data_IF_313339213751
#
_entry.id   IF_313339213751
#
_cell.length_a   1.000
_cell.length_b   1.000
_cell.length_c   1.000
_cell.angle_alpha   90.00
_cell.angle_beta   90.00
_cell.angle_gamma   90.00
#
_symmetry.space_group_name_H-M   'P 1'
#
loop_
_entity.id
_entity.type
_entity.pdbx_description
1 polymer ?
#
# COMPACT_ATOMS: atom_id res chain seq x y z
N UNK A 1 7.37 -19.65 -22.58
CA UNK A 1 7.68 -18.71 -21.29
C UNK A 1 7.94 -17.36 -21.28
N UNK A 2 7.25 -16.92 -20.66
CA UNK A 2 7.45 -15.05 -20.94
C UNK A 2 8.82 -14.63 -20.38
N UNK A 3 9.41 -13.72 -20.80
CA UNK A 3 10.57 -13.11 -20.21
C UNK A 3 10.72 -12.81 -19.07
N UNK A 4 12.19 -13.21 -18.21
CA UNK A 4 12.18 -12.78 -16.84
C UNK A 4 12.21 -11.29 -16.54
N UNK A 5 11.63 -10.37 -15.74
CA UNK A 5 12.10 -9.00 -15.42
C UNK A 5 13.22 -9.26 -14.94
N UNK A 6 14.00 -7.93 -15.50
CA UNK A 6 15.39 -7.80 -15.20
C UNK A 6 15.63 -6.44 -13.84
N UNK A 7 15.55 -6.77 -12.87
CA UNK A 7 15.44 -5.96 -11.72
C UNK A 7 16.96 -5.61 -11.70
N UNK A 8 17.41 -4.13 -11.86
CA UNK A 8 18.78 -3.73 -11.18
C UNK A 8 18.64 -3.50 -9.82
N UNK A 9 19.17 -3.79 -8.90
CA UNK A 9 19.31 -3.72 -7.55
C UNK A 9 20.56 -2.70 -7.40
N UNK A 10 20.02 -1.61 -6.51
CA UNK A 10 21.30 -0.94 -6.53
C UNK A 10 21.04 -0.84 -4.52
N UNK A 11 22.14 -0.92 -3.65
CA UNK A 11 22.57 -1.49 -2.23
C UNK A 11 23.90 -1.28 -2.12
N UNK A 12 23.83 -0.58 -0.38
CA UNK A 12 25.42 -0.41 -0.14
C UNK A 12 25.23 -2.27 0.83
N UNK A 13 26.14 -2.41 0.56
CA UNK A 13 26.42 -4.07 1.22
C UNK A 13 25.52 -4.97 1.66
N UNK A 14 24.05 -5.05 1.00
CA UNK A 14 23.72 -6.08 1.07
C UNK A 14 23.90 -7.25 0.09
N UNK A 15 24.38 -6.90 -0.51
CA UNK A 15 25.20 -8.21 -1.07
C UNK A 15 26.14 -9.37 -0.63
N UNK A 16 26.58 -8.84 0.30
CA UNK A 16 27.83 -9.19 1.30
C UNK A 16 26.83 -9.99 2.89
N UNK A 17 25.65 -9.89 2.88
CA UNK A 17 24.75 -10.55 3.95
C UNK A 17 23.72 -11.38 3.10
N UNK A 18 23.34 -12.56 3.67
CA UNK A 18 22.44 -13.50 4.13
C UNK A 18 21.08 -13.29 3.28
N UNK A 19 20.40 -11.72 3.75
CA UNK A 19 19.71 -11.10 2.72
C UNK A 19 19.50 -11.08 1.47
N UNK A 20 20.62 -10.74 0.70
CA UNK A 20 20.92 -11.34 -0.76
C UNK A 20 20.47 -12.37 -1.08
N UNK A 21 20.46 -13.77 -0.28
CA UNK A 21 19.86 -14.52 -0.83
C UNK A 21 18.56 -15.12 -0.71
N UNK A 22 17.90 -14.21 0.03
CA UNK A 22 16.45 -13.92 0.66
C UNK A 22 15.70 -13.25 -0.72
N UNK A 23 15.99 -11.92 -1.33
CA UNK A 23 15.94 -11.08 -2.33
C UNK A 23 16.19 -11.87 -3.38
N UNK A 24 17.21 -13.10 -4.23
CA UNK A 24 16.97 -13.98 -5.19
C UNK A 24 15.96 -15.01 -4.92
N UNK A 25 15.63 -15.44 -4.02
CA UNK A 25 14.29 -16.34 -4.11
C UNK A 25 13.49 -15.79 -3.82
N UNK A 26 12.88 -14.60 -3.55
CA UNK A 26 11.93 -13.67 -3.59
C UNK A 26 11.73 -12.93 -5.18
N UNK A 27 12.71 -12.98 -6.54
CA UNK A 27 12.82 -12.83 -7.14
C UNK A 27 12.44 -13.80 -8.08
N UNK A 28 12.59 -14.81 -7.87
CA UNK A 28 12.68 -16.35 -8.40
C UNK A 28 10.88 -16.49 -8.44
N UNK A 29 10.94 -16.94 -7.24
CA UNK A 29 8.89 -17.00 -6.67
C UNK A 29 8.03 -15.80 -7.75
N UNK A 30 8.45 -14.61 -8.24
CA UNK A 30 7.68 -14.45 -9.51
C UNK A 30 8.19 -13.90 -10.66
N UNK A 31 9.39 -15.13 -10.88
CA UNK A 31 9.86 -14.80 -12.44
C UNK A 31 10.24 -13.75 -12.79
N UNK A 32 11.56 -13.23 -12.10
CA UNK A 32 12.33 -12.35 -11.97
C UNK A 32 13.26 -12.44 -11.80
N UNK A 33 14.79 -11.75 -12.54
CA UNK A 33 16.05 -11.98 -11.83
C UNK A 33 16.93 -10.88 -11.49
N UNK A 34 17.17 -10.69 -10.40
CA UNK A 34 17.98 -9.59 -9.89
C UNK A 34 19.46 -9.44 -10.40
N UNK A 35 19.52 -8.36 -10.46
CA UNK A 35 21.58 -8.39 -10.95
C UNK A 35 21.94 -6.88 -10.34
N UNK A 36 23.34 -6.63 -10.24
CA UNK A 36 24.11 -5.39 -9.97
C UNK A 36 24.44 -5.03 -11.32
N UNK A 37 23.99 -3.56 -11.57
CA UNK A 37 24.42 -3.05 -12.74
C UNK A 37 26.02 -3.01 -12.82
N UNK A 38 27.09 -3.19 -13.99
CA UNK A 38 27.83 -3.35 -14.01
C UNK A 38 28.18 -1.64 -14.84
N UNK A 39 29.32 -0.52 -14.29
CA UNK A 39 29.68 0.07 -14.59
C UNK A 39 30.77 0.62 -14.63
N UNK A 40 32.01 1.59 -16.06
CA UNK A 40 32.74 2.00 -15.80
C UNK A 40 33.61 2.85 -14.45
N UNK A 41 34.85 2.64 -14.36
CA UNK A 41 35.20 3.63 -13.29
C UNK A 41 35.21 4.61 -13.56
N UNK A 42 34.76 5.14 -15.02
CA UNK A 42 34.85 6.97 -15.03
C UNK A 42 33.42 7.27 -15.05
N UNK A 43 32.22 6.66 -15.08
CA UNK A 43 30.92 6.44 -14.87
C UNK A 43 30.71 6.86 -12.70
N UNK A 44 31.57 6.01 -12.28
CA UNK A 44 31.58 5.99 -10.96
C UNK A 44 32.52 7.54 -10.36
N UNK A 45 33.51 7.94 -11.16
CA UNK A 45 34.40 9.25 -11.15
C UNK A 45 32.99 10.75 -10.90
N UNK A 46 32.00 10.33 -11.73
CA UNK A 46 31.29 11.57 -12.37
C UNK A 46 30.22 11.74 -11.88
N UNK A 47 30.00 10.90 -10.93
CA UNK A 47 28.85 10.51 -9.77
C UNK A 47 28.95 11.00 -8.24
N UNK A 48 30.58 11.21 -7.86
CA UNK A 48 31.03 11.53 -6.69
C UNK A 48 30.54 13.06 -6.23
N UNK A 49 29.99 14.14 -6.89
CA UNK A 49 29.68 15.56 -6.80
C UNK A 49 27.80 15.30 -6.94
N UNK A 50 27.23 13.79 -7.52
CA UNK A 50 25.91 13.71 -7.96
C UNK A 50 24.99 14.31 -6.37
N UNK A 51 23.67 14.66 -7.03
CA UNK A 51 22.92 15.54 -5.75
C UNK A 51 23.20 16.60 -4.66
N UNK A 52 24.73 17.29 -4.84
CA UNK A 52 25.12 18.06 -4.11
C UNK A 52 25.40 17.46 -2.33
N UNK A 53 25.39 16.09 -2.59
CA UNK A 53 26.04 14.82 -0.93
C UNK A 53 27.52 14.74 -0.78
N UNK A 54 27.99 15.11 -0.10
CA UNK A 54 29.18 14.39 0.20
C UNK A 54 28.84 13.68 1.31
N UNK A 55 28.96 12.33 0.00
CA UNK A 55 28.39 11.13 0.35
C UNK A 55 30.27 10.13 0.94
N UNK A 56 30.67 9.70 1.54
CA UNK A 56 31.67 9.44 2.38
C UNK A 56 31.85 7.77 1.91
N UNK A 57 30.87 6.98 1.62
CA UNK A 57 31.27 5.57 1.66
C UNK A 57 30.99 5.65 0.72
N UNK A 58 32.16 4.73 -0.08
CA UNK A 58 32.50 3.81 -1.20
C UNK A 58 31.14 2.85 -2.56
N UNK A 59 30.72 2.56 -1.11
CA UNK A 59 29.39 1.74 -1.32
C UNK A 59 28.39 2.53 -2.06
N UNK A 60 27.59 3.79 -0.91
CA UNK A 60 26.90 4.43 -1.38
C UNK A 60 27.38 5.49 -2.65
N UNK A 61 28.60 5.66 -3.14
CA UNK A 61 28.72 6.33 -4.28
C UNK A 61 28.72 5.38 -5.24
N UNK A 62 28.97 4.23 -5.51
CA UNK A 62 28.71 3.18 -6.17
C UNK A 62 27.15 3.00 -6.98
N UNK A 63 26.32 3.24 -5.80
CA UNK A 63 25.08 2.73 -5.92
C UNK A 63 24.15 4.33 -6.66
N UNK A 64 24.65 5.40 -6.26
CA UNK A 64 24.75 6.64 -7.35
C UNK A 64 25.13 6.56 -8.40
N UNK A 65 26.60 5.87 -8.81
CA UNK A 65 26.96 5.49 -10.43
C UNK A 65 25.67 4.38 -10.84
N UNK A 66 25.62 3.85 -10.08
CA UNK A 66 24.59 2.32 -10.87
C UNK A 66 23.36 3.11 -11.51
N UNK A 67 22.80 4.16 -10.50
CA UNK A 67 21.38 4.56 -10.31
C UNK A 67 21.81 5.60 -12.13
N UNK A 68 22.64 6.44 -11.62
CA UNK A 68 23.05 7.45 -13.07
C UNK A 68 22.78 6.34 -14.26
N UNK A 69 23.61 5.43 -14.34
CA UNK A 69 23.65 4.50 -15.78
C UNK A 69 22.46 3.99 -16.17
N UNK A 70 21.75 3.69 -15.11
CA UNK A 70 20.45 3.34 -15.60
C UNK A 70 19.10 4.57 -15.84
N UNK A 71 19.68 5.43 -15.49
CA UNK A 71 18.68 6.45 -16.00
C UNK A 71 19.12 7.33 -17.19
N UNK A 72 20.78 7.28 -17.40
CA UNK A 72 21.31 7.23 -18.91
C UNK A 72 20.84 6.37 -19.80
N UNK A 73 20.40 5.71 -19.82
CA UNK A 73 20.46 4.29 -20.51
C UNK A 73 21.41 3.25 -21.10
N UNK A 74 22.68 3.61 -20.27
CA UNK A 74 23.99 2.72 -20.54
C UNK A 74 23.64 1.12 -19.76
N UNK A 75 22.59 1.05 -18.70
CA UNK A 75 22.20 -0.15 -18.36
C UNK A 75 21.00 -0.29 -18.74
N UNK A 76 20.29 -1.59 -19.12
CA UNK A 76 19.18 -1.76 -19.65
C UNK A 76 18.86 -2.93 -18.08
N UNK A 77 17.49 -2.21 -17.98
CA UNK A 77 16.51 -2.77 -16.87
C UNK A 77 14.99 -2.72 -16.93
N UNK A 78 14.24 -3.88 -16.54
CA UNK A 78 12.85 -3.52 -16.43
C UNK A 78 12.55 -2.53 -15.43
N UNK A 79 12.87 -2.45 -14.36
CA UNK A 79 12.34 -2.19 -12.93
C UNK A 79 13.87 -1.95 -11.66
N UNK A 80 13.82 -1.28 -10.79
CA UNK A 80 15.00 -0.89 -10.03
C UNK A 80 14.53 -1.15 -8.44
N UNK A 81 15.49 -1.92 -7.61
CA UNK A 81 15.14 -1.95 -6.58
C UNK A 81 16.09 -1.79 -5.39
N UNK A 82 16.25 -0.20 -4.78
CA UNK A 82 17.27 0.19 -3.78
C UNK A 82 17.19 -0.19 -2.45
N UNK A 83 17.94 -1.26 -2.34
CA UNK A 83 18.00 -1.81 -0.54
C UNK A 83 19.56 -0.83 0.41
N UNK A 84 18.56 -0.68 1.30
CA UNK A 84 20.12 -0.17 2.13
C UNK A 84 20.39 -0.77 3.66
N UNK A 85 21.32 -0.65 3.85
CA UNK A 85 21.78 -2.03 5.59
C UNK A 85 20.90 -0.63 6.31
N UNK A 86 20.58 -1.49 7.33
CA UNK A 86 20.24 -0.95 8.81
C UNK A 86 20.39 0.43 9.16
N UNK A 87 19.44 0.97 9.06
CA UNK A 87 19.06 2.73 9.78
C UNK A 87 20.29 3.35 9.54
N UNK A 88 21.70 3.31 8.84
CA UNK A 88 22.70 4.14 8.22
C UNK A 88 21.68 5.53 7.74
N UNK A 89 22.16 6.42 8.05
CA UNK A 89 21.15 8.20 8.21
C UNK A 89 22.22 8.50 6.66
N UNK A 90 23.06 7.99 6.46
CA UNK A 90 23.83 8.82 5.13
C UNK A 90 23.17 7.67 3.86
N UNK A 91 22.86 6.34 4.20
CA UNK A 91 22.12 5.29 3.40
C UNK A 91 20.72 6.04 2.82
N UNK A 92 20.43 6.46 4.57
CA UNK A 92 18.65 6.72 3.96
C UNK A 92 18.39 7.90 3.31
N UNK A 93 19.38 9.20 3.20
CA UNK A 93 19.72 10.48 2.56
C UNK A 93 19.52 9.34 1.19
N UNK A 94 20.59 9.22 0.81
CA UNK A 94 21.43 8.54 -0.74
C UNK A 94 20.17 7.92 -1.39
N UNK A 95 19.87 6.91 -0.79
CA UNK A 95 18.16 6.29 -1.20
C UNK A 95 17.43 7.07 -1.58
N UNK A 96 16.83 7.86 -0.76
CA UNK A 96 15.87 9.28 -0.95
C UNK A 96 16.00 9.99 -2.09
N UNK A 97 17.35 10.45 -2.27
CA UNK A 97 17.67 11.16 -3.64
C UNK A 97 17.99 10.50 -4.96
N UNK A 98 18.31 9.26 -4.97
CA UNK A 98 18.36 8.74 -5.80
C UNK A 98 17.10 8.26 -6.47
N UNK A 99 16.31 7.38 -5.41
CA UNK A 99 14.93 7.42 -6.11
C UNK A 99 14.03 8.37 -6.27
N UNK A 100 14.28 9.60 -5.91
CA UNK A 100 14.14 10.50 -6.23
C UNK A 100 14.05 11.22 -7.90
N UNK A 101 15.77 10.86 -7.79
CA UNK A 101 16.38 11.25 -9.41
C UNK A 101 15.75 9.94 -10.86
N UNK A 102 16.04 8.85 -10.28
CA UNK A 102 15.18 7.91 -11.15
C UNK A 102 14.01 8.03 -11.76
N UNK A 103 12.93 8.42 -10.57
CA UNK A 103 11.81 8.71 -10.40
C UNK A 103 11.50 9.86 -11.52
N UNK A 104 12.30 11.06 -11.69
CA UNK A 104 12.16 11.90 -11.96
C UNK A 104 12.32 12.29 -13.51
N UNK A 105 13.73 11.38 -13.75
CA UNK A 105 14.17 11.06 -15.14
C UNK A 105 13.84 10.06 -16.28
N UNK A 106 13.63 9.18 -15.20
CA UNK A 106 13.33 7.82 -15.98
C UNK A 106 11.64 7.16 -15.64
N UNK A 107 11.10 6.32 -16.33
CA UNK A 107 10.16 5.43 -16.81
C UNK A 107 10.59 4.26 -15.82
N UNK A 108 11.58 3.94 -15.36
CA UNK A 108 11.74 2.84 -14.90
C UNK A 108 10.68 2.77 -13.25
N UNK A 109 10.12 1.52 -13.10
CA UNK A 109 9.65 1.78 -11.52
C UNK A 109 10.92 1.19 -10.62
N UNK A 110 10.58 2.18 -9.45
CA UNK A 110 11.18 2.44 -8.33
C UNK A 110 11.15 1.60 -6.91
N UNK A 111 11.34 0.36 -6.46
CA UNK A 111 11.05 0.38 -4.83
C UNK A 111 12.13 0.19 -3.95
N UNK A 112 11.95 1.08 -3.11
CA UNK A 112 13.04 1.28 -2.32
C UNK A 112 13.18 0.85 -0.85
N UNK A 113 13.91 0.03 0.24
CA UNK A 113 13.75 -0.93 1.12
C UNK A 113 15.00 -0.68 2.00
N UNK A 114 14.80 -0.14 3.60
CA UNK A 114 15.70 -0.20 4.55
C UNK A 114 15.71 -1.28 5.18
N UNK A 115 16.74 -2.31 5.15
CA UNK A 115 16.68 -4.07 5.86
C UNK A 115 16.44 -3.45 7.69
N UNK A 116 15.79 -4.41 8.07
CA UNK A 116 15.80 -3.93 9.62
C UNK A 116 15.81 -5.42 10.33
N UNK A 117 16.07 -5.34 11.90
CA UNK A 117 15.77 -6.69 12.43
C UNK A 117 14.41 -8.12 12.14
N UNK A 118 13.71 -6.68 11.64
CA UNK A 118 12.49 -7.46 11.49
C UNK A 118 11.89 -7.78 10.03
N UNK A 119 13.23 -8.02 8.96
CA UNK A 119 13.35 -8.16 7.27
C UNK A 119 12.96 -9.25 7.48
N UNK A 120 12.06 -9.80 6.68
CA UNK A 120 11.29 -11.70 6.52
C UNK A 120 10.60 -11.57 4.85
N UNK A 121 11.42 -13.12 5.31
CA UNK A 121 11.02 -13.47 3.24
C UNK A 121 9.68 -12.79 2.81
N UNK A 122 8.84 -12.78 3.54
CA UNK A 122 7.36 -12.15 2.70
C UNK A 122 7.32 -10.77 3.05
N UNK A 123 8.25 -10.08 3.29
CA UNK A 123 8.24 -8.48 2.78
C UNK A 123 8.94 -8.08 1.66
N UNK A 124 10.08 -8.95 1.21
CA UNK A 124 10.86 -8.78 0.12
C UNK A 124 10.40 -9.70 -1.26
N UNK A 125 9.13 -10.85 -0.90
CA UNK A 125 8.23 -11.18 -1.94
C UNK A 125 7.31 -10.01 -2.31
N UNK A 126 6.33 -9.70 -1.53
CA UNK A 126 5.76 -8.65 -1.53
C UNK A 126 6.31 -7.35 -2.62
N UNK A 127 7.47 -6.95 -2.41
CA UNK A 127 7.88 -5.75 -3.00
C UNK A 127 8.44 -6.24 -4.36
N UNK A 128 8.66 -7.41 -4.78
CA UNK A 128 9.44 -8.07 -5.88
C UNK A 128 8.19 -7.87 -6.41
N UNK A 129 6.88 -8.88 -6.19
CA UNK A 129 5.72 -9.25 -6.46
C UNK A 129 5.10 -7.65 -7.34
N UNK A 130 4.98 -6.38 -6.20
CA UNK A 130 4.67 -5.02 -6.83
C UNK A 130 5.65 -4.72 -8.00
N UNK A 131 6.91 -5.13 -7.91
CA UNK A 131 8.07 -4.59 -9.16
C UNK A 131 8.05 -4.59 -10.56
N UNK A 132 7.61 -6.28 -10.75
CA UNK A 132 7.49 -7.34 -11.66
C UNK A 132 6.30 -7.18 -12.16
N UNK A 133 5.07 -6.54 -11.20
CA UNK A 133 3.75 -6.65 -11.32
C UNK A 133 3.53 -4.96 -12.37
N UNK A 134 3.99 -4.05 -12.21
CA UNK A 134 4.59 -2.65 -12.24
C UNK A 134 5.17 -2.57 -13.47
N UNK A 135 6.37 -3.76 -13.99
CA UNK A 135 6.90 -3.86 -14.94
C UNK A 135 6.46 -4.30 -15.91
N UNK A 136 5.07 -5.57 -15.76
CA UNK A 136 4.96 -6.51 -16.76
C UNK A 136 3.43 -6.10 -17.22
N UNK A 137 2.80 -5.25 -16.39
CA UNK A 137 1.18 -4.96 -16.51
C UNK A 137 1.56 -3.61 -16.69
N UNK A 138 2.03 -2.38 -17.45
CA UNK A 138 2.16 -0.61 -17.16
C UNK A 138 0.88 -0.73 -17.83
N UNK A 139 0.91 -1.14 -18.83
CA UNK A 139 -0.17 -0.35 -19.78
C UNK A 139 -1.53 -0.87 -19.20
N UNK A 140 -1.58 -2.40 -18.57
CA UNK A 140 -3.16 -2.58 -17.51
C UNK A 140 -2.95 -1.34 -16.60
N UNK A 141 -2.04 -0.87 -16.12
CA UNK A 141 -2.25 -0.29 -14.82
C UNK A 141 -2.50 1.11 -15.17
N UNK A 142 -2.00 1.37 -16.34
CA UNK A 142 -2.81 2.80 -17.16
C UNK A 142 -3.80 3.38 -17.04
N UNK A 143 -4.63 1.91 -17.16
CA UNK A 143 -6.26 1.77 -17.73
C UNK A 143 -7.08 2.99 -16.27
N UNK A 144 -7.44 4.13 -17.16
CA UNK A 144 -8.25 4.91 -16.41
C UNK A 144 -9.62 4.59 -16.35
N UNK A 145 -10.20 4.00 -17.10
CA UNK A 145 -11.62 3.64 -17.62
C UNK A 145 -12.19 2.09 -17.07
N UNK A 146 -13.29 1.60 -16.56
CA UNK A 146 -13.35 0.50 -16.70
C UNK A 146 -14.78 0.11 -18.05
N UNK A 147 -14.19 -0.85 -18.13
CA UNK A 147 -15.45 -1.38 -19.70
C UNK A 147 -15.96 -2.41 -18.98
N UNK A 148 -17.55 -3.04 -19.69
CA UNK A 148 -17.93 -3.94 -19.68
C UNK A 148 -18.78 -4.18 -18.72
N UNK A 149 -18.67 -5.64 -17.86
CA UNK A 149 -20.01 -5.83 -17.28
C UNK A 149 -18.78 -7.05 -16.08
N UNK A 150 -18.04 -6.29 -15.07
CA UNK A 150 -16.94 -7.25 -14.50
C UNK A 150 -17.10 -6.87 -13.06
N UNK A 151 -16.63 -7.98 -12.47
CA UNK A 151 -16.34 -8.05 -10.66
C UNK A 151 -15.34 -8.30 -10.23
N UNK A 152 -15.06 -7.37 -8.80
CA UNK A 152 -13.60 -6.95 -8.04
C UNK A 152 -13.84 -8.19 -7.17
N UNK A 153 -12.93 -8.83 -6.25
CA UNK A 153 -13.19 -9.70 -5.27
C UNK A 153 -11.77 -9.51 -4.35
N UNK A 154 -11.99 -8.62 -2.94
CA UNK A 154 -10.92 -8.23 -2.09
C UNK A 154 -11.27 -9.05 -0.89
N UNK A 155 -10.29 -10.18 -0.76
CA UNK A 155 -10.26 -11.34 0.19
C UNK A 155 -9.45 -11.04 1.53
N UNK A 156 -9.39 -9.97 2.20
CA UNK A 156 -8.61 -9.56 3.02
C UNK A 156 -8.79 -10.45 4.31
N UNK A 157 -7.96 -10.02 5.27
CA UNK A 157 -7.83 -10.91 6.78
C UNK A 157 -9.10 -10.84 7.62
N UNK A 158 -9.58 -9.39 7.58
CA UNK A 158 -10.04 -9.02 8.24
C UNK A 158 -12.26 -9.29 7.62
N UNK A 159 -11.71 -8.73 6.40
CA UNK A 159 -13.36 -8.37 5.87
C UNK A 159 -12.98 -8.75 4.76
N UNK A 160 -14.21 -9.53 3.76
CA UNK A 160 -13.98 -9.84 2.25
C UNK A 160 -15.46 -8.96 1.48
N UNK A 161 -15.05 -8.41 0.45
CA UNK A 161 -15.62 -7.05 -0.07
C UNK A 161 -15.52 -7.84 -1.87
N UNK A 162 -16.75 -7.55 -2.30
CA UNK A 162 -17.06 -8.18 -4.06
C UNK A 162 -17.84 -6.56 -4.77
N UNK A 163 -17.52 -6.20 -5.69
CA UNK A 163 -18.39 -4.94 -6.74
C UNK A 163 -18.32 -5.46 -7.70
N UNK A 164 -19.62 -5.10 -7.87
CA UNK A 164 -20.54 -5.44 -9.75
C UNK A 164 -19.83 -4.07 -10.54
N UNK A 165 -19.37 -3.95 -11.62
CA UNK A 165 -19.43 -2.37 -11.85
C UNK A 165 -19.36 -2.73 -13.70
N UNK A 166 -20.50 -1.62 -13.94
CA UNK A 166 -20.62 -1.40 -15.43
C UNK A 166 -20.40 -0.39 -16.02
N UNK A 167 -19.87 -0.34 -17.03
CA UNK A 167 -19.76 0.72 -17.99
C UNK A 167 -18.80 1.89 -17.26
N UNK A 168 -18.32 1.71 -16.28
CA UNK A 168 -17.44 2.47 -15.34
C UNK A 168 -18.17 3.24 -13.90
N UNK A 169 -19.39 2.22 -13.53
CA UNK A 169 -19.92 2.62 -12.19
C UNK A 169 -20.05 1.57 -11.71
N UNK A 170 -20.11 1.63 -10.80
CA UNK A 170 -20.44 0.69 -9.39
C UNK A 170 -22.21 0.26 -9.21
N UNK A 171 -22.22 -1.22 -9.38
CA UNK A 171 -23.72 -1.48 -9.54
C UNK A 171 -24.08 -2.04 -8.52
N UNK A 172 -23.09 -2.81 -7.88
CA UNK A 172 -23.64 -3.37 -6.55
C UNK A 172 -22.20 -3.68 -5.69
N UNK A 173 -22.74 -3.61 -4.29
CA UNK A 173 -21.00 -4.00 -3.21
C UNK A 173 -22.04 -4.92 -2.35
N UNK A 174 -20.99 -6.20 -1.96
CA UNK A 174 -21.12 -6.70 -1.10
C UNK A 174 -19.79 -6.87 0.16
N UNK A 175 -20.22 -7.21 1.54
CA UNK A 175 -19.71 -6.97 2.24
C UNK A 175 -19.37 -8.33 3.50
N UNK A 176 -18.53 -9.02 3.71
CA UNK A 176 -18.67 -9.91 5.19
C UNK A 176 -17.69 -9.98 5.59
N UNK A 177 -17.49 -10.52 7.05
CA UNK A 177 -16.07 -10.60 7.90
C UNK A 177 -15.55 -11.96 6.98
N UNK A 178 -14.38 -12.33 7.34
CA UNK A 178 -13.53 -13.47 6.67
C UNK A 178 -13.29 -14.19 7.76
N UNK A 179 -14.26 -15.32 7.79
CA UNK A 179 -14.55 -16.93 8.49
C UNK A 179 -13.71 -17.73 8.09
N UNK A 180 -14.30 -18.04 7.01
CA UNK A 180 -13.97 -18.98 6.05
C UNK A 180 -13.79 -18.31 4.64
N UNK A 181 -12.48 -18.19 4.07
CA UNK A 181 -11.78 -17.39 2.58
C UNK A 181 -12.85 -17.60 1.93
N UNK A 182 -13.37 -18.82 1.28
CA UNK A 182 -14.40 -19.38 0.52
C UNK A 182 -15.89 -18.91 0.83
N UNK A 183 -16.29 -19.25 1.76
CA UNK A 183 -17.67 -18.80 1.82
C UNK A 183 -18.01 -17.44 2.38
N UNK A 184 -17.19 -16.88 2.49
CA UNK A 184 -16.99 -15.11 2.89
C UNK A 184 -16.93 -14.98 1.48
N UNK A 185 -16.44 -15.33 0.40
CA UNK A 185 -16.27 -14.54 -0.83
C UNK A 185 -17.51 -14.82 -1.42
N UNK A 186 -18.27 -16.33 -1.60
CA UNK A 186 -19.20 -16.35 -2.11
C UNK A 186 -20.59 -15.25 -1.36
N UNK A 187 -20.41 -15.11 -0.15
CA UNK A 187 -21.41 -14.94 0.73
C UNK A 187 -21.27 -12.73 0.16
N UNK A 188 -20.20 -12.19 -0.11
CA UNK A 188 -19.81 -11.00 -0.36
C UNK A 188 -20.30 -11.03 -1.78
N UNK A 189 -20.41 -11.94 -2.71
CA UNK A 189 -20.71 -11.86 -4.44
C UNK A 189 -22.03 -12.07 -4.64
N UNK A 190 -22.38 -12.71 -3.72
CA UNK A 190 -23.95 -12.99 -3.52
C UNK A 190 -24.87 -11.34 -3.34
N UNK A 191 -24.25 -10.75 -2.27
CA UNK A 191 -25.10 -9.67 -2.14
C UNK A 191 -25.00 -8.66 -3.33
N UNK A 192 -23.11 -8.69 -3.90
CA UNK A 192 -23.09 -7.56 -4.96
C UNK A 192 -23.91 -7.81 -5.57
N UNK A 193 -24.21 -8.99 -6.77
CA UNK A 193 -24.89 -9.30 -7.64
C UNK A 193 -26.45 -9.21 -7.50
N UNK A 194 -27.42 -9.62 -6.07
CA UNK A 194 -28.63 -8.73 -5.75
C UNK A 194 -28.45 -7.33 -5.78
N UNK A 195 -27.67 -6.28 -5.28
CA UNK A 195 -27.73 -5.15 -5.32
C UNK A 195 -27.75 -4.61 -6.79
N UNK A 196 -26.55 -5.31 -7.73
CA UNK A 196 -26.68 -5.17 -8.94
C UNK A 196 -28.20 -5.55 -9.85
N UNK A 197 -28.87 -6.47 -9.48
CA UNK A 197 -29.72 -6.99 -10.38
C UNK A 197 -28.73 -7.75 -11.72
N UNK A 198 -27.60 -7.88 -11.26
CA UNK A 198 -26.90 -8.13 -12.90
C UNK A 198 -26.65 -9.94 -12.56
N UNK A 199 -26.74 -10.62 -13.13
CA UNK A 199 -26.59 -12.31 -13.41
C UNK A 199 -25.29 -12.42 -13.30
N UNK A 200 -24.71 -14.15 -12.92
CA UNK A 200 -23.44 -14.22 -12.43
C UNK A 200 -22.93 -14.29 -14.31
N UNK A 201 -23.61 -14.83 -15.42
CA UNK A 201 -23.53 -15.43 -16.02
C UNK A 201 -22.82 -13.57 -16.94
N UNK A 202 -23.93 -12.80 -16.80
CA UNK A 202 -23.18 -11.31 -17.38
C UNK A 202 -22.26 -11.10 -17.37
N UNK A 203 -21.34 -11.28 -15.74
CA UNK A 203 -20.14 -10.89 -15.53
C UNK A 203 -19.21 -11.45 -16.89
N UNK A 204 -18.48 -10.68 -17.42
CA UNK A 204 -17.27 -10.93 -18.77
C UNK A 204 -15.59 -11.17 -18.05
N UNK A 205 -15.58 -10.32 -16.72
CA UNK A 205 -14.54 -10.63 -16.57
C UNK A 205 -14.37 -10.66 -14.56
N UNK A 206 -13.51 -11.16 -14.21
CA UNK A 206 -13.24 -11.61 -12.63
C UNK A 206 -12.05 -11.10 -12.14
N UNK A 207 -11.58 -10.05 -11.52
CA UNK A 207 -10.67 -9.37 -10.40
C UNK A 207 -10.47 -10.16 -9.30
N UNK A 208 -9.40 -10.45 -8.67
CA UNK A 208 -8.68 -11.05 -6.92
C UNK A 208 -7.99 -10.07 -6.49
N UNK A 209 -7.84 -9.73 -5.40
CA UNK A 209 -6.72 -8.93 -4.61
C UNK A 209 -7.37 -10.17 -3.40
N UNK A 210 -6.10 -9.31 -2.24
CA UNK A 210 -5.93 -9.76 -0.89
C UNK A 210 -5.33 -10.93 -0.43
N UNK A 211 -5.15 -11.17 0.97
CA UNK A 211 -4.76 -12.13 1.32
C UNK A 211 -5.07 -13.77 0.46
N UNK A 212 -6.54 -13.69 0.74
CA UNK A 212 -7.00 -14.59 0.02
C UNK A 212 -7.16 -14.91 -1.26
N UNK A 213 -6.46 -13.83 -2.14
CA UNK A 213 -6.44 -13.74 -3.33
C UNK A 213 -6.44 -15.19 -4.57
N UNK A 214 -5.33 -16.02 -4.20
CA UNK A 214 -5.03 -17.10 -4.97
C UNK A 214 -6.00 -18.26 -4.50
N UNK A 215 -6.83 -18.49 -3.61
CA UNK A 215 -7.48 -19.26 -3.40
C UNK A 215 -8.92 -18.68 -3.77
N UNK A 216 -9.52 -17.72 -3.71
CA UNK A 216 -10.91 -17.15 -3.83
C UNK A 216 -10.16 -16.98 -5.45
N UNK A 217 -9.56 -16.52 -6.09
CA UNK A 217 -9.31 -16.36 -7.52
C UNK A 217 -9.72 -17.82 -7.99
N UNK A 218 -9.29 -18.73 -8.48
CA UNK A 218 -8.79 -20.21 -8.25
C UNK A 218 -10.61 -20.77 -8.28
N UNK A 219 -11.21 -20.58 -7.44
CA UNK A 219 -12.85 -21.11 -7.41
C UNK A 219 -13.60 -20.42 -7.88
N UNK A 220 -13.28 -18.87 -8.21
CA UNK A 220 -14.51 -18.21 -9.23
C UNK A 220 -13.82 -17.84 -10.71
N UNK A 221 -12.83 -18.82 -10.79
CA UNK A 221 -12.11 -18.62 -12.34
C UNK A 221 -11.72 -16.69 -12.83
N UNK A 222 -10.84 -16.55 -11.88
CA UNK A 222 -10.51 -15.33 -12.12
C UNK A 222 -9.60 -15.15 -12.97
N UNK A 223 -10.15 -14.06 -13.92
CA UNK A 223 -9.24 -13.56 -15.12
C UNK A 223 -7.64 -12.64 -14.52
N UNK A 224 -8.16 -12.36 -13.59
CA UNK A 224 -6.62 -10.85 -12.78
C UNK A 224 -6.58 -11.55 -11.56
N UNK A 225 -5.70 -12.18 -11.25
CA UNK A 225 -5.17 -12.28 -9.76
C UNK A 225 -3.89 -11.53 -9.57
N UNK A 226 -4.34 -10.47 -8.26
CA UNK A 226 -3.30 -9.22 -7.90
C UNK A 226 -2.76 -9.08 -6.70
N UNK A 227 -1.71 -8.51 -6.55
CA UNK A 227 -1.62 -7.94 -5.31
C UNK A 227 -2.00 -6.62 -4.85
N UNK A 228 -2.53 -6.55 -3.60
CA UNK A 228 -3.33 -5.67 -3.14
C UNK A 228 -3.06 -4.06 -3.45
N UNK A 229 -1.30 -3.84 -3.13
CA UNK A 229 -0.53 -2.70 -3.50
C UNK A 229 -0.70 -1.96 -4.56
N UNK A 230 -1.03 -2.73 -5.98
CA UNK A 230 -1.39 -2.36 -6.99
C UNK A 230 -2.59 -2.13 -7.00
N UNK A 231 -3.17 -2.92 -6.93
CA UNK A 231 -5.16 -3.23 -6.72
C UNK A 231 -5.51 -1.69 -5.81
N UNK A 232 -5.01 -1.27 -4.88
CA UNK A 232 -5.84 -0.55 -3.49
C UNK A 232 -4.84 0.84 -4.46
N UNK A 233 -4.11 1.20 -4.55
CA UNK A 233 -3.39 2.19 -5.61
C UNK A 233 -4.13 2.59 -6.95
N UNK A 234 -4.70 1.21 -7.52
CA UNK A 234 -5.39 1.76 -8.57
C UNK A 234 -7.16 2.58 -7.92
N UNK A 235 -7.69 1.95 -7.13
CA UNK A 235 -9.21 1.85 -6.80
C UNK A 235 -9.08 3.05 -5.70
N UNK A 236 -8.19 3.74 -5.21
CA UNK A 236 -7.97 4.36 -4.46
C UNK A 236 -8.57 5.75 -5.06
N UNK A 237 -6.92 5.95 -6.33
CA UNK A 237 -7.20 7.19 -6.90
C UNK A 237 -8.37 6.97 -8.05
N UNK A 238 -9.20 6.02 -8.20
CA UNK A 238 -10.00 5.74 -9.20
C UNK A 238 -11.38 6.50 -8.64
N UNK A 239 -11.55 5.99 -7.79
CA UNK A 239 -12.54 6.70 -6.58
C UNK A 239 -12.58 7.87 -5.77
N UNK A 240 -11.09 8.57 -5.99
CA UNK A 240 -11.24 9.94 -5.69
C UNK A 240 -11.10 10.41 -6.90
N UNK A 241 -11.27 10.68 -8.32
CA UNK A 241 -11.10 11.14 -9.55
C UNK A 241 -9.87 11.74 -9.56
N UNK A 242 -9.10 11.30 -9.01
CA UNK A 242 -7.46 11.53 -9.32
C UNK A 242 -6.28 10.23 -9.67
N UNK A 243 -6.83 10.26 -11.57
CA UNK A 243 -6.35 8.94 -11.87
C UNK A 243 -4.77 9.65 -12.80
N UNK A 244 -4.46 11.02 -12.84
CA UNK A 244 -3.43 11.72 -12.90
C UNK A 244 -2.79 12.79 -12.40
N UNK A 245 -1.90 12.40 -12.53
CA UNK A 245 -0.79 13.52 -11.99
C UNK A 245 -0.06 12.42 -10.46
N UNK A 246 0.41 13.47 -9.31
CA UNK A 246 0.74 13.13 -7.75
C UNK A 246 -0.13 12.86 -6.92
N UNK A 247 -0.54 11.89 -6.11
CA UNK A 247 -1.23 11.85 -5.25
C UNK A 247 -0.56 10.75 -3.73
N UNK A 248 -0.83 10.88 -2.81
CA UNK A 248 -0.61 10.02 -1.51
C UNK A 248 -1.34 9.42 -0.79
N UNK A 249 -1.67 7.82 -0.83
CA UNK A 249 -2.84 6.78 -0.72
C UNK A 249 -2.54 6.77 0.87
N UNK A 250 -3.28 6.82 1.71
CA UNK A 250 -3.13 5.85 3.39
C UNK A 250 -4.07 5.19 2.96
N UNK A 251 -4.04 3.78 3.32
CA UNK A 251 -4.68 2.88 3.65
C UNK A 251 -4.48 2.15 4.90
N UNK A 252 -5.38 2.34 6.06
CA UNK A 252 -5.62 1.72 7.09
C UNK A 252 -6.40 0.46 6.96
N UNK A 253 -5.80 -0.50 7.33
CA UNK A 253 -7.10 -1.61 7.51
C UNK A 253 -6.89 -2.51 9.07
N UNK A 254 -7.76 -3.77 8.94
CA UNK A 254 -8.02 -3.80 10.13
C UNK A 254 -6.40 -4.44 11.45
N UNK A 255 -5.59 -4.83 10.24
CA UNK A 255 -4.71 -5.43 10.81
C UNK A 255 -3.32 -4.96 10.25
N UNK A 256 -3.33 -3.97 9.03
CA UNK A 256 -1.84 -4.03 8.24
C UNK A 256 -2.49 -2.55 8.05
N UNK A 257 -1.38 -1.53 7.74
CA UNK A 257 -1.22 -0.16 6.85
C UNK A 257 -0.50 0.25 5.80
N UNK A 258 -0.54 0.84 5.24
CA UNK A 258 0.17 1.29 4.17
C UNK A 258 0.38 2.44 3.62
N UNK A 259 1.22 3.32 2.95
CA UNK A 259 1.12 4.65 1.90
C UNK A 259 2.15 4.30 1.05
N UNK A 260 1.30 5.04 0.22
CA UNK A 260 1.78 4.61 -1.16
C UNK A 260 1.44 5.89 -1.68
N UNK A 261 3.05 6.68 -2.51
CA UNK A 261 2.90 7.88 -3.61
C UNK A 261 2.25 6.74 -4.71
N UNK A 262 1.76 7.70 -5.83
CA UNK A 262 1.08 7.35 -6.88
C UNK A 262 1.07 8.54 -7.87
N UNK A 263 1.22 7.81 -8.89
CA UNK A 263 1.80 9.43 -10.09
C UNK A 263 1.01 8.05 -10.84
N UNK A 264 -0.09 8.84 -11.89
CA UNK A 264 -0.81 8.35 -12.82
C UNK A 264 -1.50 7.23 -12.88
N UNK A 265 -2.26 7.03 -11.21
CA UNK A 265 -2.74 5.86 -11.31
C UNK A 265 -1.44 4.88 -11.03
N UNK A 266 -0.35 5.19 -10.93
CA UNK A 266 0.63 3.72 -10.86
C UNK A 266 1.39 3.98 -9.25
N UNK A 267 1.61 2.74 -8.82
CA UNK A 267 2.20 2.68 -7.83
C UNK A 267 3.50 2.98 -7.69
N UNK A 268 3.99 4.11 -7.26
CA UNK A 268 5.37 4.45 -6.88
C UNK A 268 6.41 3.85 -5.56
N UNK A 269 6.52 4.65 -4.28
CA UNK A 269 7.30 4.13 -3.77
C UNK A 269 5.93 4.23 -2.59
N UNK A 270 6.16 2.73 -1.11
CA UNK A 270 5.50 2.14 -0.82
C UNK A 270 5.62 2.22 0.57
N UNK A 271 5.42 2.28 1.59
CA UNK A 271 5.42 1.69 2.88
C UNK A 271 4.61 0.70 3.44
N UNK A 272 4.91 -0.14 4.25
CA UNK A 272 4.21 -1.45 4.64
C UNK A 272 3.98 -1.74 6.22
N UNK A 273 3.18 -1.16 6.95
CA UNK A 273 2.95 -1.41 8.66
C UNK A 273 3.25 -2.77 8.73
N UNK A 274 4.03 -2.61 9.41
CA UNK A 274 3.99 -3.66 10.50
C UNK A 274 2.85 -4.44 11.36
N UNK A 275 2.75 -6.01 11.54
CA UNK A 275 2.08 -6.47 11.93
C UNK A 275 1.03 -6.07 13.46
N UNK A 276 1.40 -4.63 13.74
CA UNK A 276 1.50 -4.53 15.34
C UNK A 276 -0.10 -3.75 14.97
N UNK A 277 -1.01 -4.72 15.62
CA UNK A 277 -2.57 -4.42 15.59
C UNK A 277 -2.63 -2.95 16.61
N UNK A 278 -2.05 -2.26 16.69
CA UNK A 278 -1.36 -0.78 17.73
C UNK A 278 -2.01 0.33 16.64
N UNK A 279 -1.58 0.24 15.45
CA UNK A 279 -1.74 1.37 14.38
C UNK A 279 -2.49 0.73 13.34
N UNK A 280 -3.62 0.52 14.07
CA UNK A 280 -4.88 -0.33 12.64
C UNK A 280 -6.11 -0.36 13.23
N UNK A 281 -7.31 -0.72 12.27
CA UNK A 281 -8.41 -0.85 12.63
C UNK A 281 -8.88 -1.62 13.96
N UNK A 282 -8.04 -2.75 14.36
CA UNK A 282 -8.19 -3.34 15.48
C UNK A 282 -8.29 -2.79 16.39
N UNK A 283 -7.13 -1.28 16.69
CA UNK A 283 -7.38 -0.78 17.99
C UNK A 283 -8.56 -0.06 18.29
N UNK A 284 -8.72 1.00 17.09
CA UNK A 284 -10.12 1.70 16.91
C UNK A 284 -11.41 0.63 17.46
N UNK A 285 -11.42 -0.46 16.54
CA UNK A 285 -12.50 -1.70 17.33
C UNK A 285 -12.65 -1.66 18.82
N UNK A 286 -11.42 -2.43 19.27
CA UNK A 286 -11.08 -2.51 20.60
C UNK A 286 -11.40 -1.11 21.46
N UNK A 287 -11.22 -0.17 20.93
CA UNK A 287 -11.94 1.01 21.61
C UNK A 287 -12.93 0.97 22.10
N UNK A 288 -13.64 1.41 20.36
CA UNK A 288 -15.29 1.14 20.52
C UNK A 288 -16.05 0.51 21.25
N UNK A 289 -15.73 -0.81 21.11
CA UNK A 289 -16.54 -1.99 22.37
C UNK A 289 -15.70 -1.23 24.20
N UNK A 290 -14.99 -0.70 24.54
CA UNK A 290 -14.31 -0.69 25.76
C UNK A 290 -15.31 0.64 25.92
N UNK A 291 -15.38 1.57 25.18
CA UNK A 291 -16.38 2.59 25.61
C UNK A 291 -17.87 2.35 25.37
N UNK A 292 -18.15 1.36 24.80
CA UNK A 292 -19.39 0.61 24.83
C UNK A 292 -20.34 1.47 23.60
N UNK A 293 -19.77 1.72 22.78
CA UNK A 293 -20.44 2.04 21.77
C UNK A 293 -20.12 1.13 20.36
N UNK A 294 -21.01 1.70 19.50
CA UNK A 294 -20.76 0.80 18.04
C UNK A 294 -19.36 1.37 17.04
N UNK A 295 -18.70 1.12 16.63
CA UNK A 295 -17.73 1.52 15.84
C UNK A 295 -17.97 2.82 14.67
N UNK A 296 -18.88 2.29 14.00
CA UNK A 296 -19.26 3.71 13.20
C UNK A 296 -20.24 4.84 14.34
N UNK A 297 -19.87 4.65 15.33
CA UNK A 297 -20.35 6.14 16.31
C UNK A 297 -18.85 6.70 16.76
N UNK A 298 -17.60 5.98 16.73
CA UNK A 298 -16.45 6.00 17.57
C UNK A 298 -16.19 7.43 16.86
N UNK A 299 -16.22 7.14 15.79
CA UNK A 299 -15.96 8.94 14.26
C UNK A 299 -16.80 10.14 15.02
N UNK A 300 -17.34 9.99 15.06
CA UNK A 300 -18.57 10.96 15.50
C UNK A 300 -18.44 11.45 17.32
N UNK A 301 -18.17 10.37 18.10
CA UNK A 301 -17.61 10.63 19.64
C UNK A 301 -16.46 11.50 19.69
N UNK A 302 -15.14 10.93 18.68
CA UNK A 302 -14.28 11.77 19.01
C UNK A 302 -14.08 12.81 18.89
N UNK A 303 -15.14 13.34 17.33
CA UNK A 303 -14.75 15.02 16.98
C UNK A 303 -15.32 15.81 18.23
N UNK A 304 -15.95 15.30 19.61
CA UNK A 304 -16.55 16.04 20.64
C UNK A 304 -15.07 16.04 21.28
N UNK A 305 -14.10 15.21 21.64
CA UNK A 305 -13.32 14.94 22.36
C UNK A 305 -11.76 15.71 22.06
N UNK A 306 -10.71 16.40 22.59
CA UNK A 306 -9.91 16.53 22.83
C UNK A 306 -8.81 15.78 23.00
N UNK A 307 -7.88 15.07 22.13
CA UNK A 307 -7.34 14.40 22.58
C UNK A 307 -5.52 14.53 23.08
N UNK A 308 -5.60 15.73 23.79
CA UNK A 308 -4.50 16.07 24.34
C UNK A 308 -4.72 16.02 25.41
N UNK A 309 -6.14 15.93 25.69
CA UNK A 309 -6.58 15.46 27.19
C UNK A 309 -5.98 14.20 28.15
N UNK A 310 -5.73 13.22 27.07
CA UNK A 310 -5.52 11.50 27.32
C UNK A 310 -4.21 11.35 26.67
N UNK A 311 -3.03 11.31 27.78
CA UNK A 311 -1.73 10.51 27.26
C UNK A 311 -2.50 8.82 26.54
N UNK A 312 -2.55 8.68 25.56
CA UNK A 312 -2.24 7.75 24.61
C UNK A 312 -1.18 7.11 24.19
N UNK A 313 -0.52 5.70 24.48
CA UNK A 313 0.07 5.06 24.06
C UNK A 313 -0.62 4.17 23.14
N UNK A 314 -0.63 4.08 21.77
CA UNK A 314 -1.35 2.75 20.71
C UNK A 314 -0.14 2.05 20.45
N UNK A 315 1.45 1.73 20.12
CA UNK A 315 2.32 1.47 19.54
C UNK A 315 2.36 -0.25 20.05
N UNK A 316 1.59 -0.78 21.30
CA UNK A 316 1.69 -1.86 21.48
C UNK A 316 -0.15 -2.07 22.20
N UNK A 317 -0.95 -3.00 21.13
CA UNK A 317 -1.79 -2.84 21.64
C UNK A 317 -2.33 -3.13 22.90
N UNK A 318 -1.67 -3.99 23.46
CA UNK A 318 -1.88 -4.07 25.30
C UNK A 318 -1.60 -3.03 26.24
N UNK A 319 -0.45 -1.76 26.05
CA UNK A 319 -0.42 -0.91 26.38
C UNK A 319 -1.11 0.39 26.28
N UNK A 320 -2.18 0.27 24.67
CA UNK A 320 -2.94 1.13 24.78
C UNK A 320 -4.42 0.81 24.71
N UNK A 321 -4.43 -0.63 25.20
CA UNK A 321 -5.52 -0.97 26.19
C UNK A 321 -5.33 -0.43 27.30
N UNK A 322 -4.40 -0.21 28.18
CA UNK A 322 -4.42 -0.31 29.54
C UNK A 322 -4.39 1.30 29.84
N UNK A 323 -3.95 1.97 28.51
CA UNK A 323 -3.91 3.73 28.51
C UNK A 323 -5.70 4.22 28.36
N UNK A 324 -6.17 3.00 27.64
CA UNK A 324 -7.57 3.38 27.51
C UNK A 324 -8.26 3.10 28.99
N UNK A 325 -7.98 2.28 29.63
CA UNK A 325 -8.70 1.85 31.22
C UNK A 325 -8.22 2.92 32.07
N UNK A 326 -7.25 3.06 32.24
CA UNK A 326 -6.24 4.19 33.16
C UNK A 326 -7.39 5.63 32.72
N UNK A 327 -7.06 5.98 31.60
CA UNK A 327 -7.84 7.08 31.53
C UNK A 327 -9.35 7.45 32.23
N UNK A 328 -10.55 6.26 31.30
CA UNK A 328 -11.31 6.07 31.71
C UNK A 328 -11.72 5.50 33.89
N UNK A 329 -10.66 5.39 34.19
CA UNK A 329 -10.95 5.16 35.85
C UNK A 329 -10.39 6.72 36.17
N UNK A 330 -9.74 7.36 35.65
CA UNK A 330 -8.90 8.55 36.04
C UNK A 330 -10.14 9.43 36.04
N UNK A 331 -11.34 9.24 34.84
CA UNK A 331 -12.45 10.68 34.67
C UNK A 331 -13.14 10.76 33.53
N UNK A 332 -11.27 10.53 32.63
CA UNK A 332 -11.44 11.36 31.40
C UNK A 332 -13.14 10.85 30.49
N UNK A 333 -13.36 12.10 29.54
CA UNK A 333 -14.54 11.41 29.19
C UNK A 333 -14.67 10.76 27.80
N UNK A 334 -15.78 10.35 27.22
CA UNK A 334 -15.60 9.10 26.59
C UNK A 334 -15.27 10.00 25.13
N UNK A 335 -15.44 10.74 25.03
CA UNK A 335 -15.08 11.94 24.07
C UNK A 335 -13.61 12.08 23.61
N UNK A 336 -13.17 12.43 24.96
CA UNK A 336 -11.99 12.48 25.27
C UNK A 336 -11.01 11.39 24.56
N UNK A 337 -11.49 10.18 25.45
CA UNK A 337 -10.36 8.82 25.31
C UNK A 337 -10.66 8.99 23.83
N UNK A 338 -11.34 8.51 23.04
CA UNK A 338 -12.20 8.34 21.65
C UNK A 338 -10.97 9.13 20.78
N UNK A 339 -10.90 10.47 21.21
CA UNK A 339 -10.34 10.97 20.00
C UNK A 339 -8.84 11.03 20.00
N UNK A 340 -8.12 10.94 21.52
CA UNK A 340 -6.93 10.12 21.92
C UNK A 340 -6.62 9.22 21.02
N UNK A 341 -7.41 8.21 21.15
CA UNK A 341 -7.20 7.09 20.16
C UNK A 341 -7.12 6.87 18.65
N UNK A 342 -8.10 7.48 18.28
CA UNK A 342 -7.50 8.34 17.18
C UNK A 342 -6.48 8.80 16.37
N UNK A 343 -6.10 9.82 17.83
CA UNK A 343 -5.32 11.07 17.34
C UNK A 343 -3.77 9.41 17.44
N UNK A 344 -3.98 8.78 18.16
CA UNK A 344 -2.66 7.99 18.66
C UNK A 344 -2.19 6.86 17.35
N UNK A 345 -3.33 6.25 16.51
CA UNK A 345 -3.22 5.69 15.68
C UNK A 345 -2.45 6.42 14.69
N UNK A 346 -3.11 7.72 14.14
CA UNK A 346 -2.69 8.29 13.00
C UNK A 346 -1.33 8.93 13.45
N UNK A 347 -0.76 9.33 14.58
CA UNK A 347 0.82 9.11 15.27
C UNK A 347 1.58 8.33 14.92
N UNK A 348 1.12 7.23 14.95
CA UNK A 348 1.58 6.31 14.54
C UNK A 348 1.84 5.84 12.94
N UNK A 349 0.88 5.85 12.07
CA UNK A 349 1.09 5.97 10.77
C UNK A 349 2.10 6.47 10.23
N UNK A 350 1.79 8.32 10.81
CA UNK A 350 2.82 8.93 10.25
C UNK A 350 4.24 8.81 11.08
N UNK A 351 4.38 8.38 12.11
CA UNK A 351 5.68 8.17 11.86
C UNK A 351 6.17 6.86 11.65
N UNK A 352 5.55 5.73 11.57
CA UNK A 352 6.16 4.22 10.97
C UNK A 352 5.86 4.58 9.26
N UNK A 353 4.98 4.98 9.13
CA UNK A 353 4.77 5.21 6.63
C UNK A 353 4.56 6.19 6.73
N UNK A 354 4.54 7.38 6.89
CA UNK A 354 4.95 8.56 6.30
C UNK A 354 5.91 9.71 6.58
N UNK A 355 6.50 8.76 7.13
CA UNK A 355 8.13 9.73 6.70
C UNK A 355 8.99 8.85 6.09
N UNK A 356 8.58 8.21 5.54
CA UNK A 356 9.66 7.60 4.66
C UNK A 356 8.90 7.51 2.96
N UNK A 357 8.01 8.46 2.65
CA UNK A 357 7.61 8.55 1.63
C UNK A 357 7.45 10.20 1.83
N UNK A 358 7.40 10.78 0.33
CA UNK A 358 7.21 12.09 0.09
C UNK A 358 5.91 12.51 -0.19
N UNK A 359 4.99 12.63 0.47
CA UNK A 359 3.78 13.23 0.51
C UNK A 359 3.72 13.94 -0.46
N UNK A 360 2.84 14.05 -1.23
CA UNK A 360 1.87 14.85 -2.45
C UNK A 360 0.62 14.76 -2.03
N UNK A 361 -0.03 15.98 -2.61
CA UNK A 361 -1.67 16.03 -2.74
C UNK A 361 -2.35 15.72 -3.63
N UNK A 362 -3.58 15.12 -3.67
CA UNK A 362 -3.85 14.95 -2.78
C UNK A 362 -3.74 13.87 -1.87
N UNK A 363 -4.02 13.84 -0.77
CA UNK A 363 -3.76 13.06 0.57
C UNK A 363 -5.14 11.94 0.45
N UNK A 364 -5.32 10.16 -0.09
CA UNK A 364 -6.31 10.25 -0.41
C UNK A 364 -6.33 8.82 0.90
N UNK A 365 -7.55 9.17 1.93
CA UNK A 365 -7.49 8.08 2.83
C UNK A 365 -8.16 6.46 2.35
N UNK A 366 -8.23 5.88 2.90
CA UNK A 366 -8.94 4.96 2.38
C UNK A 366 -9.05 3.80 3.31
N UNK A 367 -9.76 2.25 3.06
CA UNK A 367 -9.47 1.27 4.00
C UNK A 367 -10.68 1.22 4.82
N UNK A 368 -11.20 0.31 5.24
CA UNK A 368 -12.92 0.89 6.36
C UNK A 368 -12.35 1.69 7.47
N UNK A 369 -11.11 1.82 7.73
CA UNK A 369 -11.00 2.93 9.11
C UNK A 369 -10.83 4.43 8.53
N UNK A 370 -11.05 4.56 7.13
CA UNK A 370 -11.65 6.08 6.62
C UNK A 370 -12.66 6.82 6.97
N UNK A 371 -13.68 5.59 7.19
CA UNK A 371 -15.21 6.07 7.41
C UNK A 371 -15.14 6.43 8.86
N UNK A 372 -14.09 6.26 10.05
CA UNK A 372 -13.92 6.59 11.36
C UNK A 372 -13.04 8.70 11.17
N UNK A 373 -14.20 9.43 11.08
CA UNK A 373 -14.72 10.78 11.00
C UNK A 373 -12.96 11.40 11.65
N UNK A 374 -13.41 10.62 12.86
CA UNK A 374 -12.11 11.14 14.25
C UNK A 374 -10.80 11.37 13.94
N UNK A 375 -10.34 9.89 13.23
CA UNK A 375 -8.70 9.41 12.85
C UNK A 375 -8.69 10.34 11.29
N UNK A 376 -9.97 10.45 10.45
CA UNK A 376 -9.88 11.40 9.09
C UNK A 376 -9.50 12.53 9.44
N UNK A 377 -9.99 13.83 10.88
CA UNK A 377 -9.57 14.79 11.04
C UNK A 377 -7.94 14.74 12.09
N UNK A 378 -7.41 13.73 12.53
CA UNK A 378 -6.87 13.84 13.41
C UNK A 378 -5.14 13.33 12.45
N UNK A 379 -5.23 12.65 11.18
CA UNK A 379 -4.59 12.69 9.94
C UNK A 379 -4.21 13.55 9.83
N UNK A 380 -5.61 14.54 8.86
CA UNK A 380 -5.64 16.18 8.16
C UNK A 380 -4.56 17.42 9.05
N UNK A 381 -4.65 17.27 10.59
CA UNK A 381 -4.20 17.81 11.40
C UNK A 381 -2.84 17.47 12.09
N UNK A 382 -1.62 16.30 11.58
CA UNK A 382 -0.90 15.94 11.67
C UNK A 382 -0.30 16.57 10.37
N UNK A 383 -0.66 15.86 9.05
CA UNK A 383 -0.10 16.64 7.96
C UNK A 383 -0.59 17.54 7.47
N UNK A 384 -1.02 18.21 8.30
CA UNK A 384 -1.37 20.03 8.05
C UNK A 384 -2.44 20.27 6.38
N UNK A 385 -2.77 18.81 6.15
CA UNK A 385 -3.63 18.95 4.61
C UNK A 385 -4.63 18.72 4.89
N UNK A 386 -5.51 18.73 3.66
CA UNK A 386 -6.97 18.02 3.58
C UNK A 386 -6.78 17.00 3.14
N UNK A 387 -7.67 15.62 3.58
CA UNK A 387 -7.42 14.14 3.40
C UNK A 387 -8.76 14.02 3.00
N UNK A 388 -8.98 13.75 1.65
CA UNK A 388 -10.01 13.50 1.15
C UNK A 388 -10.24 11.85 1.17
N UNK A 389 -11.43 11.39 1.34
CA UNK A 389 -11.87 10.27 1.49
C UNK A 389 -12.85 10.23 0.31
N UNK A 390 -12.77 9.43 -0.68
CA UNK A 390 -13.48 9.18 -1.75
C UNK A 390 -14.98 8.23 -1.27
N UNK A 391 -15.71 7.91 -1.83
CA UNK A 391 -17.29 7.16 -1.66
C UNK A 391 -16.82 5.98 -1.95
N UNK A 392 -17.25 4.74 -0.76
CA UNK A 392 -16.97 3.52 -1.22
C UNK A 392 -15.23 3.31 -0.95
N UNK A 393 -14.60 3.97 -0.20
CA UNK A 393 -13.71 4.10 0.38
C UNK A 393 -12.96 2.50 0.68
N UNK A 394 -13.97 1.74 1.72
CA UNK A 394 -13.83 0.49 1.82
C UNK A 394 -13.66 -0.26 0.96
N UNK A 395 -14.33 -0.31 -0.04
CA UNK A 395 -14.24 -1.41 -1.19
C UNK A 395 -12.72 -1.29 -2.69
N UNK A 396 -12.49 -0.55 -2.30
CA UNK A 396 -10.55 -0.05 -2.76
C UNK A 396 -10.33 -1.25 -3.83
N UNK A 397 -10.06 -2.03 -3.16
CA UNK A 397 -9.35 -3.58 -3.24
C UNK A 397 -9.94 -4.33 -4.61
N UNK A 398 -11.19 -4.08 -4.05
CA UNK A 398 -12.37 -4.85 -5.32
C UNK A 398 -12.62 -3.93 -6.60
N UNK A 399 -12.81 -2.57 -6.28
CA UNK A 399 -13.37 -1.72 -7.15
C UNK A 399 -11.84 -1.38 -8.00
N UNK A 400 -10.72 -1.60 -7.65
CA UNK A 400 -9.11 -1.65 -8.10
C UNK A 400 -9.21 -2.88 -9.10
N UNK A 401 -9.61 -4.05 -8.66
CA UNK A 401 -9.96 -5.74 -9.13
C UNK A 401 -10.64 -5.58 -10.15
N UNK A 402 -11.75 -5.01 -9.77
CA UNK A 402 -13.03 -4.95 -10.77
C UNK A 402 -12.25 -4.11 -12.22
N UNK A 403 -11.92 -2.98 -11.81
CA UNK A 403 -11.00 -1.84 -13.12
C UNK A 403 -10.25 -2.35 -14.21
N UNK A 404 -8.84 -3.25 -13.28
CA UNK A 404 -8.03 -3.64 -13.84
C UNK A 404 -8.56 -5.14 -14.92
N UNK A 405 -9.58 -6.09 -14.57
CA UNK A 405 -10.30 -6.95 -14.96
C UNK A 405 -10.54 -6.90 -16.36
N UNK A 406 -11.47 -5.45 -16.14
CA UNK A 406 -11.67 -5.16 -17.52
C UNK A 406 -10.90 -4.69 -18.94
N UNK A 407 -9.81 -5.19 -18.69
CA UNK A 407 -8.60 -5.02 -19.49
C UNK A 407 -8.50 -6.35 -20.39
N UNK A 408 -9.63 -7.36 -20.14
CA UNK A 408 -9.79 -8.98 -20.02
C UNK A 408 -11.13 -9.29 -20.99
N UNK A 409 -11.95 -7.93 -21.14
CA UNK A 409 -13.62 -8.02 -21.44
C UNK A 409 -13.24 -8.26 -22.91
N UNK A 410 -12.15 -7.76 -23.62
CA UNK A 410 -12.20 -7.93 -24.98
C UNK A 410 -11.09 -8.13 -25.94
N UNK A 411 -10.61 -9.34 -25.41
CA UNK A 411 -9.74 -10.05 -25.94
C UNK A 411 -8.48 -8.82 -26.17
N UNK A 412 -8.00 -7.80 -25.54
CA UNK A 412 -7.19 -7.22 -26.27
C UNK A 412 -5.47 -7.77 -25.64
#
# INVERSE_FOLDING_TARGET
MSRKVRIAQLSCGSEYSGVQNEIYKAAEAVNAEVFFPDIALGDVERSFDAFGLDVRSADLKLMIARGMALVEGKVDADAVFICTCFRCAEAAIVRNELRRYIHENSRLPVVSYSFTERTTAGTLLTRMEALTTIARRRALLAREAQTGITMGIDSGSSTTKAVVMKDNRIMGTGWLPTIEVIKSAEGAVAQALEMSGIAREEIQAIGTTGYGRFLVGRHFGADLIQEELTVNSKGAVYLADHQRGTSTVIDIGGMDNKAISVIDGIPGTFTLGGICAGASGRFLEMTAKRLGVDITELGPLAMKGLAKKVPMNSYCIVFGTQSLVNALAAGSTREDVAAAACHSVAEQVFEQQLQEIDIKEPVIMVGGTSLIEGLVHAMGDLLQVKVVVPPHSQYIGAVGSALLASGFVEGE
#
